data_IF_360146880776
#
_entry.id   IF_360146880776
#
_cell.length_a   1.000
_cell.length_b   1.000
_cell.length_c   1.000
_cell.angle_alpha   90.00
_cell.angle_beta   90.00
_cell.angle_gamma   90.00
#
_symmetry.space_group_name_H-M   'P 1'
#
loop_
_entity.id
_entity.type
_entity.pdbx_description
1 polymer ?
#
# COMPACT_ATOMS: atom_id res chain seq x y z
N UNK A 1 -5.59 6.81 10.67
CA UNK A 1 -5.67 5.42 10.13
C UNK A 1 -7.39 5.53 9.51
N UNK A 2 -7.15 4.67 8.27
CA UNK A 2 -8.45 4.48 7.64
C UNK A 2 -8.26 3.05 7.52
N UNK A 3 -9.12 1.73 8.03
CA UNK A 3 -9.18 0.34 7.57
C UNK A 3 -10.35 0.07 7.14
N UNK A 4 -10.54 -0.37 5.94
CA UNK A 4 -11.62 -0.60 5.11
C UNK A 4 -11.09 -1.70 3.44
N UNK A 5 -12.04 -1.97 3.00
CA UNK A 5 -11.68 -2.93 1.77
C UNK A 5 -11.65 -1.73 0.69
N UNK A 6 -10.43 -2.60 -0.30
CA UNK A 6 -10.00 -1.62 -1.53
C UNK A 6 -11.81 -1.46 -2.52
N UNK A 7 -13.21 -2.08 -1.83
CA UNK A 7 -14.20 -2.23 -3.16
C UNK A 7 -14.22 -0.58 -2.83
N UNK A 8 -14.34 -0.27 -1.57
CA UNK A 8 -14.74 1.34 -1.14
C UNK A 8 -13.66 2.49 -1.18
N UNK A 9 -12.52 1.89 -2.20
CA UNK A 9 -11.52 2.85 -2.42
C UNK A 9 -12.02 3.99 -2.73
N UNK A 10 -13.05 4.27 -3.96
CA UNK A 10 -13.39 5.57 -4.44
C UNK A 10 -13.88 6.55 -3.31
N UNK A 11 -14.13 6.24 -1.97
CA UNK A 11 -14.53 7.16 -1.17
C UNK A 11 -13.33 7.73 -0.63
N UNK A 12 -12.36 7.92 -0.57
CA UNK A 12 -10.94 7.64 0.06
C UNK A 12 -9.94 9.07 -1.13
N UNK A 13 -10.51 8.70 -2.88
CA UNK A 13 -9.40 8.96 -3.87
C UNK A 13 -9.51 10.56 -3.71
N UNK A 14 -10.40 11.53 -3.09
CA UNK A 14 -9.97 13.17 -3.11
C UNK A 14 -9.67 13.56 -1.54
N UNK A 15 -9.15 12.41 -0.78
CA UNK A 15 -8.24 12.80 0.09
C UNK A 15 -6.64 13.19 0.00
N UNK A 16 -6.03 12.60 -1.26
CA UNK A 16 -5.40 13.30 -1.59
C UNK A 16 -4.75 12.97 -3.27
N UNK A 17 -4.04 14.06 -3.99
CA UNK A 17 -4.10 13.93 -5.53
C UNK A 17 -3.35 12.55 -5.59
N UNK A 18 -3.03 11.81 -4.92
CA UNK A 18 -2.45 10.54 -5.51
C UNK A 18 -2.85 9.39 -5.29
N UNK A 19 -3.79 9.72 -4.39
CA UNK A 19 -4.84 8.26 -4.04
C UNK A 19 -5.75 7.35 -4.96
N UNK A 20 -6.13 8.22 -6.07
CA UNK A 20 -6.77 7.55 -7.59
C UNK A 20 -5.97 6.99 -8.09
N UNK A 21 -4.56 7.30 -8.55
CA UNK A 21 -3.48 6.56 -9.05
C UNK A 21 -3.16 5.20 -8.10
N UNK A 22 -2.78 5.43 -6.73
CA UNK A 22 -2.82 4.64 -5.96
C UNK A 22 -3.81 2.99 -6.25
N UNK A 23 -4.66 3.20 -5.67
CA UNK A 23 -6.09 2.84 -5.93
C UNK A 23 -6.11 2.08 -7.18
N UNK A 24 -6.25 2.61 -8.49
CA UNK A 24 -5.77 2.03 -9.22
C UNK A 24 -4.83 1.06 -10.19
N UNK A 25 -3.83 1.59 -9.30
CA UNK A 25 -2.88 0.20 -9.18
C UNK A 25 -2.80 -0.83 -8.60
N UNK A 26 -3.58 -1.15 -7.58
CA UNK A 26 -3.75 -1.67 -6.76
C UNK A 26 -4.84 -2.73 -7.48
N UNK A 27 -6.21 -2.19 -7.52
CA UNK A 27 -6.93 -2.75 -8.51
C UNK A 27 -6.68 -3.81 -9.77
N UNK A 28 -5.83 -3.42 -10.15
CA UNK A 28 -5.48 -3.85 -11.96
C UNK A 28 -4.08 -4.33 -11.96
N UNK A 29 -3.74 -4.62 -10.82
CA UNK A 29 -2.40 -5.49 -10.10
C UNK A 29 -2.64 -6.93 -9.66
N UNK A 30 -2.04 -7.90 -10.41
CA UNK A 30 -2.26 -9.24 -9.95
C UNK A 30 -0.94 -9.48 -8.88
N UNK A 31 -1.21 -9.39 -7.70
CA UNK A 31 -0.07 -9.74 -7.00
C UNK A 31 0.00 -11.77 -6.52
N UNK A 32 -0.96 -11.84 -6.82
CA UNK A 32 -0.48 -13.33 -6.47
C UNK A 32 0.30 -13.43 -7.07
N UNK A 33 0.87 -13.54 -8.35
CA UNK A 33 2.24 -13.77 -9.56
C UNK A 33 3.40 -12.46 -9.55
N UNK A 34 2.85 -11.54 -8.56
CA UNK A 34 4.09 -10.16 -9.05
C UNK A 34 5.47 -10.07 -7.88
N UNK A 35 6.24 -10.86 -8.54
CA UNK A 35 7.79 -11.36 -7.74
C UNK A 35 7.50 -10.10 -6.32
N UNK A 36 8.18 -10.29 -5.18
CA UNK A 36 8.64 -9.57 -4.67
C UNK A 36 9.55 -8.36 -4.53
N UNK A 37 9.52 -7.00 -4.29
CA UNK A 37 10.52 -6.31 -5.26
C UNK A 37 9.81 -4.30 -4.54
N UNK A 38 10.55 -3.40 -5.78
CA UNK A 38 10.03 -2.90 -5.72
C UNK A 38 9.40 -1.98 -6.82
N UNK A 39 8.27 -1.43 -6.91
CA UNK A 39 7.77 -1.03 -8.35
C UNK A 39 7.43 0.66 -8.21
N UNK A 40 8.44 1.38 -9.11
CA UNK A 40 8.15 2.75 -9.14
C UNK A 40 6.67 2.75 -10.05
N UNK A 41 5.43 3.32 -9.29
CA UNK A 41 4.18 4.02 -10.70
C UNK A 41 4.03 5.23 -10.90
N UNK A 42 4.86 6.42 -9.98
CA UNK A 42 5.24 7.48 -10.07
C UNK A 42 6.64 8.54 -9.39
N UNK A 43 7.26 8.24 -10.43
CA UNK A 43 8.57 8.84 -9.88
C UNK A 43 9.22 8.38 -8.40
N UNK A 44 9.46 9.30 -7.31
CA UNK A 44 9.70 9.17 -6.03
C UNK A 44 8.68 9.65 -5.64
N UNK A 45 7.54 9.57 -5.80
CA UNK A 45 5.98 10.27 -5.00
C UNK A 45 5.55 9.45 -4.67
N UNK A 46 5.17 7.81 -5.63
CA UNK A 46 3.89 6.59 -5.68
C UNK A 46 5.52 5.66 -5.73
N UNK A 47 5.33 4.85 -5.24
CA UNK A 47 5.98 3.30 -5.50
C UNK A 47 5.18 2.42 -4.41
N UNK A 48 4.92 1.10 -5.00
CA UNK A 48 5.01 -0.53 -4.43
C UNK A 48 6.13 -1.26 -3.84
N UNK A 49 5.99 -1.39 -2.68
CA UNK A 49 6.93 -2.30 -2.05
C UNK A 49 5.68 -3.48 -2.03
N UNK A 50 6.32 -4.97 -2.83
CA UNK A 50 5.75 -6.26 -2.75
C UNK A 50 6.70 -7.03 -1.95
N UNK A 51 6.18 -7.33 -0.20
CA UNK A 51 6.79 -8.05 -0.10
C UNK A 51 6.03 -9.30 0.63
N UNK A 52 6.66 -10.67 1.38
CA UNK A 52 6.05 -11.98 1.54
C UNK A 52 6.91 -12.02 2.94
N UNK A 53 6.41 -12.43 4.02
CA UNK A 53 6.90 -13.25 5.08
C UNK A 53 5.89 -13.79 5.88
N UNK A 54 6.52 -14.29 7.30
CA UNK A 54 5.70 -14.85 8.17
C UNK A 54 5.80 -13.89 9.26
N UNK A 55 4.30 -14.37 9.42
CA UNK A 55 3.97 -13.18 10.88
C UNK A 55 4.32 -13.77 11.97
N UNK A 56 4.78 -12.16 12.78
CA UNK A 56 5.91 -12.60 13.85
C UNK A 56 4.92 -11.82 15.26
N UNK A 57 4.72 -12.35 16.59
CA UNK A 57 4.45 -11.83 17.49
C UNK A 57 4.60 -10.17 17.67
N UNK A 58 3.71 -9.33 17.71
CA UNK A 58 3.72 -7.64 18.31
C UNK A 58 4.83 -8.14 19.35
N UNK A 59 4.95 -8.31 20.27
CA UNK A 59 6.12 -8.13 21.46
C UNK A 59 7.45 -8.92 20.94
N UNK A 60 7.56 -9.19 19.53
CA UNK A 60 9.01 -9.11 19.11
C UNK A 60 9.08 -7.88 18.30
N UNK A 61 8.78 -7.03 18.00
CA UNK A 61 8.23 -5.86 16.50
C UNK A 61 8.28 -4.51 16.82
N UNK A 62 8.70 -3.68 16.66
CA UNK A 62 8.67 -2.47 16.73
C UNK A 62 7.68 -1.24 16.08
N UNK A 63 6.92 -0.10 16.57
CA UNK A 63 6.28 0.29 16.41
C UNK A 63 7.10 1.42 15.53
N UNK A 64 6.91 1.97 13.67
CA UNK A 64 7.04 2.37 13.08
C UNK A 64 5.72 4.10 12.86
N UNK A 65 6.30 4.91 12.67
CA UNK A 65 5.54 6.31 11.78
C UNK A 65 6.44 6.98 10.82
N UNK A 66 5.48 7.60 9.94
CA UNK A 66 6.22 8.31 9.11
C UNK A 66 6.32 9.62 9.14
N UNK A 67 6.73 10.80 8.11
CA UNK A 67 6.70 11.69 7.90
C UNK A 67 6.54 12.42 6.65
N UNK A 68 7.42 11.93 6.11
CA UNK A 68 7.32 11.97 4.65
C UNK A 68 6.85 11.46 3.12
N UNK A 69 5.87 10.56 3.93
CA UNK A 69 5.10 9.30 2.91
C UNK A 69 3.71 8.86 4.22
N UNK A 70 2.48 8.56 2.90
CA UNK A 70 1.95 7.97 3.45
C UNK A 70 1.34 6.31 3.38
N UNK A 71 1.45 6.09 4.33
CA UNK A 71 1.30 4.17 4.22
C UNK A 71 -0.10 4.05 3.78
N UNK A 72 -0.23 3.10 2.57
CA UNK A 72 -1.38 2.43 2.02
C UNK A 72 -0.95 0.68 2.28
N UNK A 73 -1.21 -0.19 2.90
CA UNK A 73 -1.48 -1.05 3.22
C UNK A 73 -2.12 -2.16 2.96
N UNK A 74 -1.91 -2.94 1.80
CA UNK A 74 -3.27 -3.82 1.46
C UNK A 74 -2.56 -5.39 2.06
N UNK A 75 -3.48 -5.91 2.04
CA UNK A 75 -3.21 -7.69 2.17
C UNK A 75 -3.86 -7.99 1.05
N UNK A 76 -2.90 -9.34 0.24
CA UNK A 76 -3.68 -9.82 -0.70
C UNK A 76 -3.87 -11.28 -0.25
#
# INVERSE_FOLDING_TARGET
>A
MIIDTLANANRYEQLHPLFSKAFSYLKNTDFIHLPKGKYTIDGEQLFAIVNEYDTVDAANEQCEAHKKYIDIQFIV
#
